data_IF_781732844567
#
_entry.id   IF_781732844567
#
_cell.length_a   1.000
_cell.length_b   1.000
_cell.length_c   1.000
_cell.angle_alpha   90.00
_cell.angle_beta   90.00
_cell.angle_gamma   90.00
#
_symmetry.space_group_name_H-M   'P 1'
#
loop_
_entity.id
_entity.type
_entity.pdbx_description
1 polymer ?
#
# COMPACT_ATOMS: atom_id res chain seq x y z
N UNK A 1 -45.42 11.46 26.58
CA UNK A 1 -45.48 12.30 25.70
C UNK A 1 -45.09 12.54 25.07
N UNK A 2 -45.23 12.52 23.39
CA UNK A 2 -46.15 13.54 23.00
C UNK A 2 -44.54 14.26 22.71
N UNK A 3 -43.73 14.60 21.60
CA UNK A 3 -44.39 15.22 19.84
C UNK A 3 -43.45 14.88 18.96
N UNK A 4 -44.03 14.06 18.02
CA UNK A 4 -43.47 13.74 15.86
C UNK A 4 -43.69 14.90 15.11
N UNK A 5 -43.10 14.98 14.16
CA UNK A 5 -43.16 16.07 13.12
C UNK A 5 -42.07 17.16 12.85
N UNK A 6 -41.16 16.96 12.25
CA UNK A 6 -41.44 17.14 10.63
C UNK A 6 -40.32 17.59 10.09
N UNK A 7 -39.69 16.63 8.68
CA UNK A 7 -38.85 17.24 8.06
C UNK A 7 -39.42 18.44 6.86
N UNK A 8 -38.84 19.26 7.52
CA UNK A 8 -39.25 21.01 6.66
C UNK A 8 -38.02 21.38 5.31
N UNK A 9 -38.45 21.45 4.17
CA UNK A 9 -37.25 21.87 2.92
C UNK A 9 -36.79 22.97 3.54
N UNK A 10 -36.78 23.60 4.81
CA UNK A 10 -35.84 24.70 5.25
C UNK A 10 -34.75 24.58 5.11
N UNK A 11 -33.94 23.62 5.69
CA UNK A 11 -32.99 23.44 6.21
C UNK A 11 -31.85 22.98 4.75
N UNK A 12 -32.22 22.77 3.63
CA UNK A 12 -31.69 22.84 2.53
C UNK A 12 -31.54 23.73 2.10
N UNK A 13 -32.13 25.25 2.38
CA UNK A 13 -31.78 26.50 1.73
C UNK A 13 -30.66 27.08 2.36
N UNK A 14 -30.38 26.70 3.98
CA UNK A 14 -29.87 27.63 4.63
C UNK A 14 -28.31 26.66 4.23
N UNK A 15 -28.02 25.70 3.81
CA UNK A 15 -27.22 24.80 3.79
C UNK A 15 -26.39 25.65 2.10
N UNK A 16 -27.26 25.57 1.31
CA UNK A 16 -26.88 25.66 -0.47
C UNK A 16 -26.39 27.91 0.03
N UNK A 17 -27.04 28.34 0.86
CA UNK A 17 -26.52 29.51 1.62
C UNK A 17 -25.25 29.64 1.78
N UNK A 18 -24.82 29.14 3.32
CA UNK A 18 -24.03 28.77 3.51
C UNK A 18 -22.63 28.36 2.51
N UNK A 19 -22.64 27.48 1.78
CA UNK A 19 -22.03 27.13 0.71
C UNK A 19 -21.49 28.16 -0.19
N UNK A 20 -22.60 29.72 -0.83
CA UNK A 20 -22.30 30.48 -1.57
C UNK A 20 -21.20 31.70 -0.83
N UNK A 21 -21.70 31.85 0.63
CA UNK A 21 -20.55 32.57 1.33
C UNK A 21 -19.07 32.30 1.37
N UNK A 22 -19.45 31.26 1.74
CA UNK A 22 -17.31 30.75 1.73
C UNK A 22 -16.84 30.41 0.44
N UNK A 23 -17.78 30.55 -0.94
CA UNK A 23 -17.19 31.07 -2.49
C UNK A 23 -16.75 32.65 -2.48
N UNK A 24 -17.30 33.63 -1.62
CA UNK A 24 -16.84 34.69 -2.13
C UNK A 24 -15.85 35.33 -0.92
N UNK A 25 -15.46 34.41 0.11
CA UNK A 25 -14.25 34.74 1.05
C UNK A 25 -13.07 34.75 1.16
N UNK A 26 -12.79 34.09 -0.03
CA UNK A 26 -11.38 33.83 -0.75
C UNK A 26 -10.20 34.56 -1.10
N UNK A 27 -10.54 36.24 -0.64
CA UNK A 27 -10.17 37.44 -1.59
C UNK A 27 -9.08 37.90 -0.01
N UNK A 28 -8.83 37.89 1.00
CA UNK A 28 -8.33 38.25 1.94
C UNK A 28 -8.31 36.92 3.30
N UNK A 29 -6.91 36.36 3.15
CA UNK A 29 -5.97 35.90 4.35
C UNK A 29 -4.65 35.42 4.08
N UNK A 30 -3.76 36.33 3.29
CA UNK A 30 -2.49 36.61 2.95
C UNK A 30 -1.64 36.50 4.23
N UNK A 31 -1.00 35.44 4.93
CA UNK A 31 -0.20 35.43 6.37
C UNK A 31 0.35 34.00 5.54
N UNK A 32 1.46 33.84 4.96
CA UNK A 32 2.72 33.01 5.12
C UNK A 32 2.85 31.19 4.95
N UNK A 33 2.34 30.65 3.78
CA UNK A 33 2.88 29.54 3.90
C UNK A 33 3.66 29.52 2.57
N UNK A 34 4.79 29.92 2.39
CA UNK A 34 6.07 29.57 1.18
C UNK A 34 6.11 28.34 1.51
N UNK A 35 5.54 27.17 1.58
CA UNK A 35 6.09 25.55 1.08
C UNK A 35 6.20 25.52 0.47
N UNK A 36 7.19 25.78 -1.14
CA UNK A 36 7.57 25.27 -2.26
C UNK A 36 6.63 23.90 -2.49
N UNK A 37 5.71 23.84 -3.23
CA UNK A 37 5.21 22.30 -3.83
C UNK A 37 6.80 22.12 -4.65
N UNK A 38 7.00 21.40 -4.15
CA UNK A 38 8.05 20.41 -4.57
C UNK A 38 7.36 19.31 -5.51
N UNK A 39 7.08 19.83 -7.00
CA UNK A 39 7.23 18.80 -7.16
C UNK A 39 8.21 17.81 -7.71
N UNK A 40 7.98 16.73 -6.95
CA UNK A 40 9.12 15.95 -7.18
C UNK A 40 9.42 16.03 -8.60
N UNK A 41 10.46 16.35 -8.89
CA UNK A 41 11.23 16.29 -9.96
C UNK A 41 12.46 14.95 -9.76
N UNK A 42 11.85 13.89 -10.76
CA UNK A 42 12.92 12.34 -11.38
C UNK A 42 14.10 13.29 -10.98
N UNK A 43 15.03 13.80 -10.58
CA UNK A 43 16.46 14.16 -10.50
C UNK A 43 16.59 12.14 -10.31
N UNK A 44 17.49 11.77 -11.63
CA UNK A 44 18.44 10.40 -11.14
C UNK A 44 18.87 10.29 -10.61
N UNK A 45 18.88 9.79 -9.39
CA UNK A 45 19.50 9.28 -8.07
C UNK A 45 20.25 8.38 -8.26
N UNK A 46 21.67 8.18 -7.99
CA UNK A 46 22.78 7.12 -8.11
C UNK A 46 23.16 6.83 -6.46
N UNK A 47 22.13 5.19 -6.86
CA UNK A 47 22.00 4.73 -5.77
C UNK A 47 23.15 3.44 -5.88
N UNK A 48 24.32 3.72 -6.36
CA UNK A 48 25.83 2.95 -6.40
C UNK A 48 26.47 2.94 -5.34
N UNK A 49 26.49 4.09 -4.61
CA UNK A 49 27.32 4.53 -3.31
C UNK A 49 26.30 4.49 -2.22
N UNK A 50 25.42 4.19 -2.73
CA UNK A 50 24.59 4.44 -0.64
C UNK A 50 24.24 3.39 -0.62
N UNK A 51 23.76 3.25 0.94
CA UNK A 51 23.41 1.65 1.96
C UNK A 51 22.13 2.23 2.35
N UNK A 52 21.96 1.40 2.62
CA UNK A 52 20.64 1.21 4.06
C UNK A 52 20.57 2.02 5.31
N UNK A 53 22.01 2.16 5.63
CA UNK A 53 22.39 3.02 7.03
C UNK A 53 22.75 4.46 6.72
N UNK A 54 22.25 4.59 5.39
CA UNK A 54 22.45 6.52 4.67
C UNK A 54 20.47 6.68 4.88
N UNK A 55 19.81 6.15 4.65
CA UNK A 55 18.34 6.20 4.42
C UNK A 55 17.58 6.45 6.20
N UNK A 56 16.53 7.05 6.63
CA UNK A 56 16.13 7.31 7.47
C UNK A 56 15.87 5.81 8.62
N UNK A 57 16.72 6.20 9.57
CA UNK A 57 16.92 7.19 10.87
C UNK A 57 17.73 8.43 10.57
N UNK A 58 18.95 7.93 9.31
CA UNK A 58 19.87 8.75 9.38
C UNK A 58 19.60 10.23 9.09
N UNK A 59 20.71 11.19 9.56
CA UNK A 59 20.38 12.07 9.56
C UNK A 59 20.90 12.84 8.00
N UNK A 60 20.04 13.56 7.59
CA UNK A 60 20.06 14.00 6.07
C UNK A 60 19.24 12.87 5.18
N UNK A 61 18.95 11.74 5.65
CA UNK A 61 18.49 10.90 4.76
C UNK A 61 16.83 10.33 4.46
N UNK A 62 16.43 11.76 4.48
CA UNK A 62 14.73 11.67 4.02
C UNK A 62 14.49 11.68 2.44
N UNK A 63 15.47 12.58 1.75
CA UNK A 63 15.38 12.82 0.42
C UNK A 63 15.86 11.40 -0.12
N UNK A 64 16.98 10.50 0.35
CA UNK A 64 17.21 9.33 -0.32
C UNK A 64 16.84 8.00 -0.03
N UNK A 65 15.92 8.65 0.68
CA UNK A 65 14.69 7.20 1.23
C UNK A 65 14.04 7.21 0.48
N UNK A 66 13.34 8.73 -0.06
CA UNK A 66 12.00 8.69 -0.65
C UNK A 66 12.15 8.65 -2.21
N UNK A 67 13.37 8.88 -2.76
CA UNK A 67 14.05 8.34 -4.27
C UNK A 67 13.70 7.24 -4.08
N UNK A 68 15.17 6.54 -3.06
CA UNK A 68 14.70 4.88 -3.08
C UNK A 68 13.13 4.38 -3.18
N UNK A 69 12.65 4.47 -2.56
CA UNK A 69 11.10 4.17 -2.29
C UNK A 69 10.40 4.04 -3.58
N UNK A 70 10.20 5.15 -4.45
CA UNK A 70 9.91 5.79 -5.62
C UNK A 70 10.58 4.36 -6.33
N UNK A 71 11.74 4.33 -6.66
CA UNK A 71 12.63 3.82 -7.30
C UNK A 71 11.65 2.08 -7.47
N UNK A 72 11.67 1.65 -6.39
CA UNK A 72 10.90 0.40 -5.54
C UNK A 72 9.91 0.54 -6.32
N UNK A 73 8.87 1.40 -5.87
CA UNK A 73 7.59 1.50 -6.55
C UNK A 73 7.25 1.35 -7.71
N UNK A 74 8.37 1.75 -8.67
CA UNK A 74 8.25 1.99 -9.81
C UNK A 74 8.80 0.64 -10.32
N UNK A 75 9.56 0.15 -9.83
CA UNK A 75 9.69 -1.68 -10.49
C UNK A 75 8.91 -2.34 -9.90
N UNK A 76 7.83 -2.00 -8.51
CA UNK A 76 6.71 -2.51 -8.44
C UNK A 76 5.84 -2.59 -9.81
N UNK A 77 5.15 -1.11 -10.25
CA UNK A 77 4.19 -0.69 -11.04
C UNK A 77 4.46 -1.19 -12.05
N UNK A 78 5.58 -1.30 -12.39
CA UNK A 78 5.73 -2.19 -13.99
C UNK A 78 5.82 -3.51 -14.04
N UNK A 79 5.82 -4.35 -12.85
CA UNK A 79 5.57 -5.45 -12.69
C UNK A 79 3.65 -5.59 -12.20
N UNK A 80 3.20 -4.79 -12.24
CA UNK A 80 1.49 -5.05 -11.54
C UNK A 80 1.18 -4.98 -13.67
N UNK A 81 1.69 -3.48 -14.42
CA UNK A 81 1.17 -3.65 -15.81
C UNK A 81 1.25 -5.10 -15.98
N UNK A 82 2.77 -5.41 -16.10
CA UNK A 82 3.30 -6.86 -16.89
C UNK A 82 1.92 -7.65 -16.51
N UNK A 83 1.65 -8.52 -15.27
CA UNK A 83 0.53 -9.10 -14.54
C UNK A 83 -0.37 -9.23 -15.83
N UNK A 84 -1.33 -7.92 -16.18
CA UNK A 84 -1.99 -8.14 -16.74
C UNK A 84 -2.15 -8.44 -18.19
N UNK A 85 -0.94 -8.41 -18.97
CA UNK A 85 -0.67 -8.60 -19.92
C UNK A 85 -0.24 -10.09 -20.70
N UNK A 86 -1.14 -10.72 -21.31
CA UNK A 86 -1.58 -11.71 -21.71
C UNK A 86 -0.06 -12.89 -22.29
N UNK A 87 1.31 -11.35 -23.14
CA UNK A 87 2.43 -12.01 -23.47
C UNK A 87 3.07 -12.37 -22.69
N UNK A 88 3.27 -11.96 -21.70
CA UNK A 88 4.04 -12.36 -20.49
C UNK A 88 3.98 -14.05 -20.46
N UNK A 89 4.87 -14.60 -19.87
CA UNK A 89 4.94 -15.71 -19.45
C UNK A 89 4.08 -15.67 -17.65
N UNK A 90 3.45 -16.65 -17.74
CA UNK A 90 2.92 -16.95 -15.95
C UNK A 90 4.34 -17.29 -14.71
N UNK A 91 5.10 -17.93 -15.42
CA UNK A 91 6.41 -18.14 -14.55
C UNK A 91 7.70 -18.48 -15.85
N UNK A 92 8.87 -17.92 -15.16
CA UNK A 92 9.86 -18.23 -16.22
C UNK A 92 10.46 -19.41 -15.15
N UNK A 93 10.37 -21.14 -15.79
CA UNK A 93 10.57 -21.75 -14.68
C UNK A 93 12.19 -22.03 -14.18
N UNK A 94 12.86 -22.23 -13.39
CA UNK A 94 13.83 -22.84 -13.33
C UNK A 94 13.72 -23.96 -11.87
N UNK A 95 15.14 -24.83 -11.93
CA UNK A 95 14.51 -25.79 -11.03
C UNK A 95 15.92 -25.09 -9.70
N UNK A 96 15.67 -25.16 -8.48
CA UNK A 96 15.98 -25.11 -6.98
C UNK A 96 17.26 -24.64 -7.44
N UNK A 97 18.14 -25.71 -8.02
CA UNK A 97 19.70 -25.87 -8.11
C UNK A 97 20.44 -24.43 -9.05
N UNK A 98 19.18 -24.43 -10.18
CA UNK A 98 19.83 -23.06 -10.81
C UNK A 98 19.89 -21.69 -10.16
N UNK A 99 18.92 -21.35 -9.63
CA UNK A 99 18.34 -20.21 -8.47
C UNK A 99 19.68 -20.41 -7.93
N UNK A 100 20.19 -21.65 -6.78
CA UNK A 100 21.44 -21.46 -6.26
C UNK A 100 22.39 -21.23 -6.36
N UNK A 101 22.59 -21.80 -7.75
CA UNK A 101 24.11 -21.41 -8.52
C UNK A 101 24.42 -20.04 -8.66
N UNK A 102 22.96 -18.91 -8.39
CA UNK A 102 23.29 -17.75 -8.96
C UNK A 102 22.55 -17.45 -10.09
N UNK A 103 21.56 -17.20 -10.76
CA UNK A 103 21.41 -17.08 -11.85
C UNK A 103 21.50 -15.91 -12.87
N UNK A 104 22.58 -15.78 -13.36
CA UNK A 104 22.53 -14.39 -14.11
C UNK A 104 23.22 -12.82 -13.14
N UNK A 105 23.62 -13.24 -11.80
CA UNK A 105 24.55 -12.40 -10.79
C UNK A 105 23.05 -12.14 -9.61
N UNK A 106 22.07 -12.65 -10.12
CA UNK A 106 21.15 -13.33 -8.57
C UNK A 106 21.46 -13.89 -7.57
N UNK A 107 22.40 -13.12 -6.74
CA UNK A 107 23.04 -14.06 -5.45
C UNK A 107 21.69 -14.11 -4.21
N UNK A 108 21.77 -15.31 -4.20
CA UNK A 108 20.67 -15.90 -2.76
C UNK A 108 21.59 -15.90 -1.34
N UNK A 109 22.88 -16.08 -1.49
CA UNK A 109 23.82 -15.67 -0.37
C UNK A 109 23.83 -14.65 0.40
N UNK A 110 24.01 -14.63 1.82
CA UNK A 110 23.99 -13.27 2.76
C UNK A 110 25.40 -13.15 3.05
N UNK A 111 26.10 -12.03 3.18
CA UNK A 111 27.21 -11.75 3.06
C UNK A 111 27.44 -10.62 4.59
N UNK A 112 28.34 -10.54 5.24
CA UNK A 112 28.68 -10.04 6.02
C UNK A 112 28.67 -8.25 6.07
N UNK A 113 28.96 -8.09 4.78
CA UNK A 113 29.38 -6.28 4.64
C UNK A 113 28.05 -6.02 3.87
N UNK A 114 27.27 -5.37 3.96
CA UNK A 114 26.55 -4.55 3.43
C UNK A 114 26.39 -4.16 1.60
N UNK A 115 25.58 -4.85 0.92
CA UNK A 115 25.32 -4.26 -0.43
C UNK A 115 24.81 -2.98 -0.67
N UNK A 116 25.04 -2.23 -1.81
CA UNK A 116 24.40 -0.73 -2.33
C UNK A 116 23.55 -1.05 -2.50
N UNK A 117 22.51 0.73 -1.99
CA UNK A 117 21.16 0.38 -2.90
C UNK A 117 20.70 0.24 -4.28
N UNK A 118 21.47 0.47 -4.85
CA UNK A 118 21.29 0.08 -6.84
C UNK A 118 20.93 -1.80 -6.43
N UNK A 119 21.94 -2.83 -6.07
CA UNK A 119 21.92 -3.62 -5.73
C UNK A 119 20.96 -3.71 -5.15
N UNK A 120 20.69 -3.66 -4.28
CA UNK A 120 18.98 -4.10 -3.29
C UNK A 120 17.66 -4.08 -4.41
N UNK A 121 17.97 -2.91 -5.20
CA UNK A 121 16.79 -2.55 -6.46
C UNK A 121 17.03 -3.24 -7.71
N UNK A 122 18.38 -4.19 -7.49
CA UNK A 122 18.58 -5.33 -8.90
C UNK A 122 18.37 -6.60 -8.15
N UNK A 123 18.05 -6.80 -7.00
CA UNK A 123 17.91 -7.92 -6.14
C UNK A 123 16.24 -8.10 -6.43
N UNK A 124 15.82 -6.76 -6.24
CA UNK A 124 14.10 -6.64 -6.11
C UNK A 124 13.32 -7.09 -7.59
N UNK A 125 14.31 -6.79 -8.65
CA UNK A 125 13.89 -6.81 -9.94
C UNK A 125 13.99 -8.59 -10.28
N UNK A 126 14.92 -9.00 -10.02
CA UNK A 126 15.24 -10.10 -9.97
C UNK A 126 14.25 -11.18 -9.52
N UNK A 127 14.20 -11.35 -7.97
CA UNK A 127 13.04 -11.48 -7.04
C UNK A 127 11.92 -11.96 -8.01
N UNK A 128 10.96 -10.86 -8.78
CA UNK A 128 9.60 -10.41 -9.66
C UNK A 128 9.98 -11.28 -11.04
N UNK A 129 11.16 -11.25 -11.34
CA UNK A 129 11.48 -12.02 -12.62
C UNK A 129 11.12 -13.64 -12.70
N UNK A 130 12.05 -13.63 -11.40
CA UNK A 130 11.83 -15.67 -11.27
C UNK A 130 10.57 -16.28 -10.37
N UNK A 131 9.70 -14.84 -9.75
CA UNK A 131 8.65 -15.32 -9.23
C UNK A 131 7.66 -15.77 -10.10
N UNK A 132 6.49 -16.65 -9.38
CA UNK A 132 5.22 -16.58 -10.57
C UNK A 132 4.41 -15.63 -10.47
N UNK A 133 3.80 -14.95 -11.55
CA UNK A 133 2.55 -14.10 -11.49
C UNK A 133 1.26 -14.42 -10.93
N UNK A 134 0.76 -15.14 -10.01
CA UNK A 134 -0.04 -15.14 -9.42
C UNK A 134 -1.63 -14.18 -10.17
N UNK A 135 -1.26 -13.27 -10.22
CA UNK A 135 -2.25 -12.33 -10.86
C UNK A 135 -2.79 -12.26 -12.34
N UNK A 136 -1.86 -13.02 -13.14
CA UNK A 136 -1.84 -13.17 -14.50
C UNK A 136 -3.41 -14.01 -14.66
N UNK A 137 -3.77 -13.43 -15.71
CA UNK A 137 -4.99 -14.09 -16.54
C UNK A 137 -5.26 -15.38 -16.90
N UNK A 138 -4.31 -16.15 -17.21
CA UNK A 138 -3.67 -17.51 -16.94
C UNK A 138 -3.49 -18.54 -16.67
N UNK A 139 -3.49 -17.72 -14.82
CA UNK A 139 -2.92 -18.46 -13.71
C UNK A 139 -4.16 -19.37 -13.32
N UNK A 140 -4.35 -20.63 -13.12
CA UNK A 140 -5.03 -21.27 -12.63
C UNK A 140 -4.47 -22.48 -11.70
N UNK A 141 -3.46 -22.25 -11.51
CA UNK A 141 -3.04 -23.52 -10.08
C UNK A 141 -3.60 -23.32 -8.65
N UNK A 142 -4.16 -22.41 -8.32
CA UNK A 142 -4.67 -22.36 -6.80
C UNK A 142 -5.98 -21.73 -6.66
N UNK A 143 -6.27 -21.74 -5.77
CA UNK A 143 -7.91 -21.26 -5.43
C UNK A 143 -7.75 -19.85 -5.15
N UNK A 144 -6.25 -19.28 -4.64
CA UNK A 144 -6.24 -18.03 -4.69
C UNK A 144 -5.12 -17.56 -5.64
N UNK A 145 -5.84 -16.46 -6.54
CA UNK A 145 -5.66 -15.85 -8.06
C UNK A 145 -5.98 -14.69 -7.81
N UNK A 146 -4.96 -14.04 -8.80
CA UNK A 146 -5.52 -12.64 -9.23
C UNK A 146 -4.21 -11.43 -8.42
N UNK A 147 -4.59 -10.25 -9.01
CA UNK A 147 -4.39 -9.24 -8.05
C UNK A 147 -5.30 -7.98 -7.51
N UNK A 148 -5.67 -8.48 -6.90
CA UNK A 148 -6.57 -6.58 -6.54
C UNK A 148 -6.19 -5.50 -6.03
N UNK A 149 -6.04 -4.54 -7.04
CA UNK A 149 -5.25 -3.27 -6.60
C UNK A 149 -5.66 -2.65 -5.54
N UNK A 150 -6.99 -2.70 -5.02
CA UNK A 150 -7.32 -1.96 -3.62
C UNK A 150 -7.01 -2.75 -2.72
N UNK A 151 -6.75 -4.49 -2.64
CA UNK A 151 -6.43 -4.94 -1.98
C UNK A 151 -4.57 -4.72 -1.50
N UNK A 152 -3.76 -4.42 -2.83
CA UNK A 152 -2.46 -4.39 -2.99
C UNK A 152 -2.02 -3.25 -2.24
N UNK A 153 -3.10 -1.64 -2.67
CA UNK A 153 -2.94 -0.54 -1.95
C UNK A 153 -3.14 -0.65 -0.19
N UNK A 154 -4.25 -1.52 0.21
CA UNK A 154 -4.46 -1.60 1.40
C UNK A 154 -3.04 -3.21 2.19
N UNK A 155 -2.43 -3.66 1.39
CA UNK A 155 -1.17 -3.77 1.88
C UNK A 155 -0.13 -3.20 2.28
N UNK A 156 0.22 -2.29 1.30
CA UNK A 156 0.92 -1.11 1.44
C UNK A 156 1.05 -0.53 2.35
N UNK A 157 -0.28 -0.06 2.62
CA UNK A 157 -0.72 0.83 4.01
C UNK A 157 -0.95 0.20 5.05
N UNK A 158 -0.92 -1.30 5.61
CA UNK A 158 -1.07 -1.97 6.68
C UNK A 158 0.90 -2.32 6.70
N UNK A 159 1.71 -2.15 5.66
CA UNK A 159 2.56 -2.71 5.98
C UNK A 159 3.70 -1.08 6.85
N UNK A 160 2.93 0.13 5.84
CA UNK A 160 3.31 1.35 5.88
C UNK A 160 2.99 1.32 7.58
N UNK A 161 2.21 1.31 8.02
CA UNK A 161 1.42 1.13 9.81
C UNK A 161 2.16 0.19 10.75
N UNK A 162 2.41 -0.81 10.00
CA UNK A 162 3.31 -1.54 10.80
C UNK A 162 3.04 -1.98 12.46
N UNK A 163 1.87 -2.11 12.61
CA UNK A 163 1.27 -2.33 13.96
C UNK A 163 1.08 -3.77 14.55
N UNK A 164 0.69 -4.00 15.32
CA UNK A 164 -0.10 -5.21 16.05
C UNK A 164 -1.62 -5.23 16.51
N UNK A 165 -2.06 -6.29 16.38
CA UNK A 165 -4.06 -6.09 16.56
C UNK A 165 -4.03 -7.24 18.11
N UNK A 166 -2.99 -7.67 18.80
CA UNK A 166 -3.19 -7.41 20.45
C UNK A 166 -4.09 -6.61 20.71
N UNK A 167 -3.75 -5.26 20.63
CA UNK A 167 -4.95 -4.45 21.72
C UNK A 167 -5.11 -2.91 21.09
N UNK A 168 -5.78 -2.28 21.27
CA UNK A 168 -6.85 -0.88 20.92
C UNK A 168 -5.86 0.00 20.94
N UNK A 169 -5.05 0.18 22.58
CA UNK A 169 -4.00 0.95 21.98
C UNK A 169 -3.36 1.15 21.16
N UNK A 170 -2.59 0.44 20.35
CA UNK A 170 -1.68 0.48 19.36
C UNK A 170 -2.33 0.23 17.85
N UNK A 171 -3.49 -0.12 17.66
CA UNK A 171 -4.46 -0.27 16.60
C UNK A 171 -5.82 0.11 16.45
N UNK A 172 -5.83 0.69 16.80
CA UNK A 172 -7.57 1.64 17.22
C UNK A 172 -8.03 1.10 16.38
N UNK A 173 -7.85 1.86 14.52
CA UNK A 173 -8.38 2.16 13.48
C UNK A 173 -8.58 0.54 13.23
N UNK A 174 -7.93 -0.50 13.17
CA UNK A 174 -7.87 -1.37 12.84
C UNK A 174 -9.00 -3.07 13.60
N UNK A 175 -8.45 -2.42 14.92
CA UNK A 175 -9.82 -3.01 15.45
C UNK A 175 -10.73 -2.84 15.61
N UNK A 176 -11.38 -1.72 15.26
CA UNK A 176 -12.80 -1.48 14.99
C UNK A 176 -12.98 -2.15 13.61
N UNK A 177 -12.42 -1.97 12.59
CA UNK A 177 -12.50 -2.22 11.16
C UNK A 177 -13.05 -3.81 11.34
N UNK A 178 -11.83 -4.51 12.02
CA UNK A 178 -12.11 -6.20 11.96
C UNK A 178 -13.25 -6.57 12.60
N UNK A 179 -14.07 -5.62 13.68
CA UNK A 179 -15.20 -5.85 14.63
C UNK A 179 -16.10 -5.72 13.56
N UNK A 180 -16.20 -3.99 13.14
CA UNK A 180 -16.87 -4.11 11.68
C UNK A 180 -17.25 -5.23 10.52
N UNK A 181 -16.43 -5.35 10.13
CA UNK A 181 -15.92 -6.52 9.13
C UNK A 181 -16.79 -8.10 9.50
N UNK A 182 -16.31 -8.56 10.47
CA UNK A 182 -16.54 -9.71 11.32
C UNK A 182 -18.13 -9.65 11.31
N UNK A 183 -18.48 -8.86 12.20
CA UNK A 183 -20.58 -8.70 12.33
C UNK A 183 -20.71 -8.75 10.93
N UNK A 184 -20.40 -7.90 9.60
CA UNK A 184 -20.86 -7.88 8.73
C UNK A 184 -20.61 -9.22 7.72
N UNK A 185 -19.83 -9.98 8.43
CA UNK A 185 -19.39 -11.55 7.89
C UNK A 185 -20.56 -12.51 8.46
N UNK A 186 -20.72 -12.79 10.10
CA UNK A 186 -21.90 -12.95 10.62
C UNK A 186 -23.20 -12.65 9.83
N UNK A 187 -23.55 -11.54 9.24
CA UNK A 187 -24.66 -10.61 9.06
C UNK A 187 -25.31 -11.59 7.26
N UNK A 188 -24.28 -11.88 6.94
CA UNK A 188 -23.71 -12.40 5.48
C UNK A 188 -24.31 -14.17 5.48
N UNK A 189 -23.92 -14.76 6.88
CA UNK A 189 -24.09 -15.84 7.33
C UNK A 189 -25.70 -16.39 7.67
N UNK A 190 -26.03 -15.18 8.18
CA UNK A 190 -27.51 -15.10 8.26
C UNK A 190 -27.53 -15.30 9.82
N UNK A 191 -26.75 -15.10 10.67
CA UNK A 191 -26.85 -15.09 12.49
C UNK A 191 -27.37 -13.63 12.63
N UNK A 192 -28.14 -13.78 14.34
CA UNK A 192 -28.34 -12.49 14.41
C UNK A 192 -27.54 -11.61 14.70
N UNK A 193 -27.78 -10.43 14.69
CA UNK A 193 -26.80 -9.10 15.42
C UNK A 193 -26.52 -9.12 16.73
N UNK A 194 -27.36 -9.78 17.79
CA UNK A 194 -27.10 -9.68 19.08
C UNK A 194 -26.32 -10.54 19.41
N UNK A 195 -25.87 -11.59 19.46
CA UNK A 195 -24.69 -12.32 19.43
C UNK A 195 -23.70 -12.39 18.73
N UNK A 196 -22.50 -12.80 19.18
CA UNK A 196 -20.96 -13.36 17.82
C UNK A 196 -19.91 -12.42 18.16
N UNK A 197 -18.97 -13.96 17.77
CA UNK A 197 -17.68 -13.24 18.32
C UNK A 197 -17.03 -13.50 16.87
N UNK A 198 -15.41 -13.85 16.47
CA UNK A 198 -14.91 -14.12 15.83
C UNK A 198 -13.23 -13.41 15.90
N UNK A 199 -12.83 -13.65 15.26
CA UNK A 199 -11.29 -12.89 14.73
C UNK A 199 -10.60 -13.79 13.67
N UNK A 200 -9.55 -13.04 12.88
CA UNK A 200 -8.81 -13.27 12.24
C UNK A 200 -8.01 -14.10 12.43
N UNK A 201 -7.61 -15.41 11.39
CA UNK A 201 -6.62 -16.21 11.93
C UNK A 201 -5.88 -16.33 10.58
N UNK A 202 -4.31 -16.73 10.69
CA UNK A 202 -3.46 -16.89 9.97
C UNK A 202 -3.45 -17.97 8.77
N UNK A 203 -4.86 -18.01 7.90
CA UNK A 203 -5.27 -18.84 6.83
C UNK A 203 -5.14 -20.33 7.57
#
# INVERSE_FOLDING_TARGET
GFLQRTNSLEDKSRIVSSLKERQSSKSMLACENSEKESRFRRTETDFSNLYARDLLPSKNGEEQTMQFLLEVVDILLNYVRKTFDRSTKVLDFHHPHQLLEGMEGFNLELSDNPESLEQILVDCRDTLKYGVRTGHPRFFNQLSTGLDVIGLAGEWLTSTANTNMFTYEIAPVFVLMEQITLRKMREIIGWSNKDGDGIFSPG
#
